data_IF_823617259109
#
_entry.id   IF_823617259109
#
_cell.length_a   1.000
_cell.length_b   1.000
_cell.length_c   1.000
_cell.angle_alpha   90.00
_cell.angle_beta   90.00
_cell.angle_gamma   90.00
#
_symmetry.space_group_name_H-M   'P 1'
#
loop_
_entity.id
_entity.type
_entity.pdbx_description
1 polymer ?
#
# COMPACT_ATOMS: atom_id res chain seq x y z
N UNK A 1 -22.40 -11.93 -50.90
CA UNK A 1 -22.39 -10.71 -49.68
C UNK A 1 -22.60 -11.13 -48.26
N UNK A 2 -22.37 -11.57 -47.44
CA UNK A 2 -22.70 -11.62 -46.31
C UNK A 2 -21.84 -11.35 -45.27
N UNK A 3 -22.29 -10.21 -44.94
CA UNK A 3 -21.15 -9.30 -43.89
C UNK A 3 -21.60 -10.30 -42.17
N UNK A 4 -20.89 -11.13 -41.67
CA UNK A 4 -21.01 -11.55 -40.70
C UNK A 4 -20.28 -10.34 -39.13
N UNK A 5 -21.26 -9.61 -39.21
CA UNK A 5 -20.67 -8.84 -37.67
C UNK A 5 -20.22 -10.02 -36.32
N UNK A 6 -19.38 -10.12 -36.00
CA UNK A 6 -19.24 -10.97 -34.77
C UNK A 6 -18.91 -10.21 -33.73
N UNK A 7 -20.23 -9.15 -32.96
CA UNK A 7 -19.88 -8.97 -31.43
C UNK A 7 -18.89 -9.92 -30.82
N UNK A 8 -17.89 -9.00 -30.25
CA UNK A 8 -16.86 -9.57 -29.76
C UNK A 8 -17.20 -9.13 -28.70
N UNK A 9 -18.06 -9.25 -27.60
CA UNK A 9 -18.41 -8.60 -26.22
C UNK A 9 -16.94 -9.80 -25.63
N UNK A 10 -15.69 -8.83 -25.30
CA UNK A 10 -14.83 -9.02 -24.20
C UNK A 10 -15.44 -8.19 -22.93
N UNK A 11 -15.94 -9.20 -22.34
CA UNK A 11 -15.97 -8.87 -20.71
C UNK A 11 -14.59 -9.22 -20.64
N UNK A 12 -13.85 -8.24 -20.65
CA UNK A 12 -12.39 -8.56 -19.77
C UNK A 12 -12.96 -8.36 -18.01
N UNK A 13 -12.73 -9.45 -17.75
CA UNK A 13 -12.81 -9.64 -16.12
C UNK A 13 -12.21 -8.69 -15.54
N UNK A 14 -11.88 -7.35 -15.61
CA UNK A 14 -11.35 -6.38 -14.53
C UNK A 14 -11.64 -6.88 -13.00
N UNK A 15 -10.25 -7.18 -12.74
CA UNK A 15 -10.78 -7.52 -11.47
C UNK A 15 -10.64 -5.89 -10.36
N UNK A 16 -11.99 -5.99 -9.86
CA UNK A 16 -12.57 -4.68 -9.52
C UNK A 16 -11.74 -4.51 -8.11
N UNK A 17 -11.32 -2.92 -8.18
CA UNK A 17 -10.06 -2.78 -7.52
C UNK A 17 -10.81 -2.45 -5.69
N UNK A 18 -10.37 -3.82 -4.87
CA UNK A 18 -10.59 -3.88 -3.17
C UNK A 18 -10.68 -3.00 -2.33
N UNK A 19 -11.11 -1.86 -2.18
CA UNK A 19 -11.37 -0.46 -0.92
C UNK A 19 -11.78 -1.27 0.44
N UNK A 20 -11.12 -1.02 1.40
CA UNK A 20 -11.01 -1.32 2.89
C UNK A 20 -11.79 -0.01 3.13
N UNK A 21 -12.81 0.43 4.08
CA UNK A 21 -13.32 1.44 4.54
C UNK A 21 -13.00 1.10 6.27
N UNK A 22 -12.13 1.82 6.72
CA UNK A 22 -12.32 1.47 8.35
C UNK A 22 -13.02 2.45 9.44
N UNK A 23 -13.96 2.59 9.87
CA UNK A 23 -14.88 3.33 10.41
C UNK A 23 -14.97 2.90 11.90
N UNK A 24 -16.05 3.72 13.00
CA UNK A 24 -16.05 3.24 14.19
C UNK A 24 -17.32 2.30 13.84
N UNK A 25 -17.81 1.82 14.86
CA UNK A 25 -19.54 1.23 14.92
C UNK A 25 -20.15 2.03 15.14
N UNK A 26 -19.77 3.58 15.52
CA UNK A 26 -20.73 4.49 15.01
C UNK A 26 -21.29 5.44 13.87
N UNK A 27 -20.13 5.51 13.27
CA UNK A 27 -20.13 5.78 11.95
C UNK A 27 -20.39 5.12 11.07
N UNK A 28 -20.38 3.78 10.96
CA UNK A 28 -21.09 2.44 10.27
C UNK A 28 -22.13 2.78 9.00
N UNK A 29 -23.57 3.28 10.01
CA UNK A 29 -24.43 3.10 9.20
C UNK A 29 -24.67 4.09 8.66
N UNK A 30 -23.55 5.43 8.69
CA UNK A 30 -23.70 6.55 7.31
C UNK A 30 -22.75 6.13 6.70
N UNK A 31 -21.71 5.31 6.69
CA UNK A 31 -20.81 5.00 5.58
C UNK A 31 -21.58 4.36 4.51
N UNK A 32 -22.02 3.43 5.32
CA UNK A 32 -22.70 1.92 4.47
C UNK A 32 -23.83 2.99 3.42
N UNK A 33 -25.20 3.19 4.22
CA UNK A 33 -25.52 4.64 2.59
C UNK A 33 -25.00 5.60 2.52
N UNK A 34 -23.99 6.47 2.56
CA UNK A 34 -23.08 6.75 1.34
C UNK A 34 -23.08 6.01 0.41
N UNK A 35 -22.38 4.57 0.45
CA UNK A 35 -21.84 3.98 -0.58
C UNK A 35 -22.93 2.85 -1.08
N UNK A 36 -24.37 3.14 -0.80
CA UNK A 36 -24.95 2.16 -1.27
C UNK A 36 -25.10 2.12 -2.65
N UNK A 37 -24.98 3.58 -2.90
CA UNK A 37 -25.20 3.95 -4.78
C UNK A 37 -24.14 4.38 -5.08
N UNK A 38 -22.48 3.78 -4.66
CA UNK A 38 -21.75 3.99 -5.37
C UNK A 38 -21.16 3.13 -6.37
N UNK A 39 -21.66 3.71 -7.73
CA UNK A 39 -21.01 2.89 -9.01
C UNK A 39 -20.01 2.79 -9.63
N UNK A 40 -18.72 3.19 -8.95
CA UNK A 40 -17.52 3.19 -9.59
C UNK A 40 -16.60 1.45 -9.59
N UNK A 41 -15.97 1.21 -10.73
CA UNK A 41 -15.08 0.02 -10.84
C UNK A 41 -14.72 -0.77 -9.42
N UNK A 42 -15.38 -0.80 -8.07
CA UNK A 42 -14.74 -1.27 -7.05
C UNK A 42 -15.45 -2.15 -6.18
N UNK A 43 -14.79 -2.52 -5.20
CA UNK A 43 -15.43 -3.66 -4.47
C UNK A 43 -15.65 -3.06 -2.85
N UNK A 44 -16.27 -2.21 -2.56
CA UNK A 44 -16.11 -1.66 -0.98
C UNK A 44 -16.56 -2.73 0.40
N UNK A 45 -15.62 -3.15 1.13
CA UNK A 45 -15.54 -3.28 2.53
C UNK A 45 -15.77 -2.41 3.51
N UNK A 46 -16.51 -2.24 4.42
CA UNK A 46 -16.89 -1.31 5.92
C UNK A 46 -16.10 -2.54 6.92
N UNK A 47 -15.17 -2.08 7.81
CA UNK A 47 -14.53 -3.30 8.48
C UNK A 47 -14.95 -1.75 9.96
N UNK A 48 -15.46 -2.02 10.90
CA UNK A 48 -16.04 -1.52 12.34
C UNK A 48 -14.58 -1.31 13.39
N UNK A 49 -14.13 -0.06 13.47
CA UNK A 49 -13.43 -0.38 15.21
C UNK A 49 -14.06 0.02 16.12
N UNK A 50 -13.60 -0.10 17.39
CA UNK A 50 -14.01 -0.11 19.02
C UNK A 50 -13.17 1.29 19.30
N UNK A 51 -12.05 1.52 19.14
CA UNK A 51 -10.88 1.98 19.56
C UNK A 51 -9.71 2.08 18.91
N UNK A 52 -8.64 2.84 19.08
CA UNK A 52 -7.57 3.32 18.33
C UNK A 52 -6.48 1.53 19.13
N UNK A 53 -7.00 0.93 19.99
CA UNK A 53 -6.05 -0.46 19.97
C UNK A 53 -6.62 -1.64 19.15
N UNK A 54 -7.98 -1.61 18.62
CA UNK A 54 -8.57 -2.03 17.78
C UNK A 54 -8.07 -2.00 16.41
N UNK A 55 -8.31 -0.81 15.91
CA UNK A 55 -7.62 -0.34 14.87
C UNK A 55 -6.73 -0.84 13.62
N UNK A 56 -5.47 -1.22 14.21
CA UNK A 56 -4.45 -1.66 13.74
C UNK A 56 -4.32 -3.14 13.21
N UNK A 57 -4.81 -3.55 13.94
CA UNK A 57 -5.68 -5.37 13.65
C UNK A 57 -6.55 -5.33 12.56
N UNK A 58 -7.10 -4.39 12.73
CA UNK A 58 -8.42 -4.13 11.31
C UNK A 58 -7.65 -4.18 10.07
N UNK A 59 -6.22 -3.24 9.87
CA UNK A 59 -5.70 -2.49 8.91
C UNK A 59 -4.69 -4.16 8.53
N UNK A 60 -3.88 -4.66 8.95
CA UNK A 60 -3.15 -5.58 9.16
C UNK A 60 -4.07 -7.17 8.65
N UNK A 61 -5.38 -7.12 9.06
CA UNK A 61 -6.35 -8.26 9.10
C UNK A 61 -6.65 -8.10 7.35
N UNK A 62 -6.76 -6.71 6.40
CA UNK A 62 -6.94 -6.52 5.17
C UNK A 62 -5.94 -6.04 4.28
N UNK A 63 -4.99 -5.79 4.99
CA UNK A 63 -3.20 -5.15 4.02
C UNK A 63 -2.91 -5.49 2.87
N UNK A 64 -3.18 -7.19 3.34
CA UNK A 64 -2.41 -7.88 1.79
C UNK A 64 -3.71 -8.21 0.64
N UNK A 65 -4.87 -8.03 1.15
CA UNK A 65 -5.96 -8.29 0.40
C UNK A 65 -6.60 -6.95 -0.58
N UNK A 66 -6.21 -5.70 0.35
CA UNK A 66 -6.76 -4.10 -0.02
C UNK A 66 -6.01 -4.14 -1.25
N UNK A 67 -6.58 -2.65 -1.75
CA UNK A 67 -5.78 -2.16 -2.67
C UNK A 67 -5.79 -0.79 -2.41
N UNK A 68 -6.60 -0.57 -1.62
CA UNK A 68 -6.26 0.84 -0.92
C UNK A 68 -7.45 1.11 0.01
N UNK A 69 -7.29 1.90 1.07
CA UNK A 69 -7.76 2.19 2.57
C UNK A 69 -8.15 3.79 2.73
N UNK A 70 -9.43 4.07 3.06
CA UNK A 70 -10.22 4.84 3.30
C UNK A 70 -10.67 4.94 5.17
N UNK A 71 -10.07 5.40 5.90
CA UNK A 71 -9.88 5.65 7.21
C UNK A 71 -10.89 6.81 7.69
N UNK A 72 -11.78 6.59 8.87
CA UNK A 72 -12.63 7.54 9.13
C UNK A 72 -11.71 8.10 10.00
N UNK A 73 -11.29 9.45 10.47
CA UNK A 73 -10.44 10.48 11.09
C UNK A 73 -8.82 10.39 10.83
N UNK A 74 -8.46 11.79 10.99
CA UNK A 74 -6.88 11.83 11.06
C UNK A 74 -6.31 11.07 12.03
N UNK A 75 -6.60 11.23 13.46
CA UNK A 75 -6.07 10.66 14.31
C UNK A 75 -6.55 9.09 14.11
N UNK A 76 -7.25 8.49 13.76
CA UNK A 76 -7.23 7.33 13.42
C UNK A 76 -6.20 6.51 12.46
N UNK A 77 -6.15 7.36 11.44
CA UNK A 77 -5.08 7.00 10.90
C UNK A 77 -4.05 7.01 10.94
N UNK A 78 -3.57 8.21 11.99
CA UNK A 78 -2.00 8.27 12.44
C UNK A 78 -1.88 7.49 13.47
N UNK A 79 -3.17 6.64 14.42
CA UNK A 79 -3.20 5.75 15.28
C UNK A 79 -2.50 4.39 14.53
N UNK A 80 -2.95 4.30 13.36
CA UNK A 80 -2.20 3.20 12.30
C UNK A 80 -1.07 3.03 12.11
N UNK A 81 -0.40 4.08 11.99
CA UNK A 81 0.81 4.46 11.07
C UNK A 81 2.05 3.97 12.39
N UNK A 82 1.79 4.66 13.09
CA UNK A 82 2.08 5.06 14.75
C UNK A 82 2.39 3.18 14.89
N UNK A 83 2.22 2.71 14.68
CA UNK A 83 1.99 0.74 15.14
C UNK A 83 2.50 0.20 13.68
N UNK A 84 2.88 0.60 12.58
CA UNK A 84 3.04 -0.37 11.30
C UNK A 84 4.14 0.81 10.81
N UNK A 85 4.26 1.90 10.97
CA UNK A 85 5.32 2.52 10.28
C UNK A 85 4.61 3.11 9.09
N UNK A 86 5.31 3.04 7.81
CA UNK A 86 4.70 3.55 6.62
C UNK A 86 4.01 2.62 5.81
N UNK A 87 2.47 3.23 5.25
CA UNK A 87 2.00 2.51 5.03
C UNK A 87 2.21 2.06 3.21
N UNK A 88 1.82 0.70 3.00
CA UNK A 88 2.61 -0.14 1.45
C UNK A 88 1.10 -0.03 0.66
N UNK A 89 0.16 0.31 1.42
CA UNK A 89 -1.16 0.50 0.34
C UNK A 89 -1.11 1.93 0.71
N UNK A 90 -1.95 2.74 -0.93
CA UNK A 90 -2.49 3.93 -1.27
C UNK A 90 -4.07 4.07 0.47
N UNK A 91 -3.17 5.28 1.31
CA UNK A 91 -4.65 5.35 2.50
C UNK A 91 -5.15 6.62 2.28
N UNK A 92 -6.31 6.96 2.62
CA UNK A 92 -6.68 8.19 3.08
C UNK A 92 -7.63 8.22 3.91
N UNK A 93 -7.52 9.66 4.06
CA UNK A 93 -8.37 10.05 5.60
C UNK A 93 -10.19 10.59 4.83
N UNK A 94 -10.65 10.13 5.66
CA UNK A 94 -11.96 11.13 5.62
C UNK A 94 -12.67 11.46 6.90
N UNK A 95 -13.41 13.05 7.29
CA UNK A 95 -13.59 13.37 8.46
C UNK A 95 -14.63 14.87 7.70
N UNK A 96 -15.08 15.51 8.55
CA UNK A 96 -16.03 16.52 8.55
C UNK A 96 -14.62 17.91 7.95
N UNK A 97 -15.10 18.77 7.02
CA UNK A 97 -14.13 19.81 6.55
C UNK A 97 -15.09 20.74 7.14
N UNK A 98 -13.83 22.24 6.94
CA UNK A 98 -14.50 23.34 7.26
C UNK A 98 -15.92 23.71 6.85
N UNK A 99 -16.08 23.13 5.57
CA UNK A 99 -17.58 23.24 4.98
C UNK A 99 -18.62 22.55 6.26
N UNK A 100 -18.43 21.39 6.13
CA UNK A 100 -19.26 20.84 6.68
C UNK A 100 -19.61 20.79 8.20
N UNK A 101 -18.45 21.95 8.75
CA UNK A 101 -18.97 22.37 10.21
C UNK A 101 -19.32 23.57 9.79
N UNK A 102 -19.22 24.81 9.08
CA UNK A 102 -20.27 25.55 9.25
C UNK A 102 -21.81 24.90 8.36
N UNK A 103 -21.48 24.36 8.23
CA UNK A 103 -22.96 23.63 7.58
C UNK A 103 -23.91 22.94 8.82
N UNK A 104 -22.51 22.23 9.93
CA UNK A 104 -23.59 21.66 10.84
C UNK A 104 -23.88 22.95 11.67
N UNK A 105 -23.01 24.03 12.26
CA UNK A 105 -23.02 24.66 13.10
C UNK A 105 -24.49 25.88 13.03
N UNK A 106 -24.44 26.27 11.21
CA UNK A 106 -25.71 26.95 10.39
C UNK A 106 -27.25 26.10 11.00
N UNK A 107 -27.02 24.70 10.98
CA UNK A 107 -28.47 24.25 11.23
C UNK A 107 -28.63 24.09 12.47
N UNK A 108 -27.46 23.60 13.19
CA UNK A 108 -27.62 23.44 14.92
C UNK A 108 -27.76 24.81 15.07
N UNK A 109 -27.67 25.48 14.82
CA UNK A 109 -28.18 26.91 15.68
C UNK A 109 -29.43 27.68 14.83
N UNK A 110 -29.77 26.94 13.74
CA UNK A 110 -31.42 27.56 13.14
C UNK A 110 -32.27 26.46 14.17
N UNK A 111 -31.93 25.22 14.21
CA UNK A 111 -32.88 23.88 14.91
C UNK A 111 -32.73 24.25 16.23
N UNK A 112 -31.68 24.44 17.21
CA UNK A 112 -31.72 25.41 18.63
C UNK A 112 -31.43 25.97 18.91
N UNK A 113 -32.14 27.03 18.69
CA UNK A 113 -31.75 28.62 19.24
C UNK A 113 -31.80 28.97 20.43
N UNK A 114 -32.02 28.38 20.93
CA UNK A 114 -31.69 27.71 22.79
C UNK A 114 -30.45 27.31 23.08
N UNK A 115 -29.39 27.06 22.37
CA UNK A 115 -28.14 27.02 22.71
C UNK A 115 -27.26 28.72 22.56
N UNK A 116 -25.94 28.97 23.42
CA UNK A 116 -25.19 29.60 23.14
C UNK A 116 -24.09 28.74 22.86
N UNK A 117 -23.64 29.69 21.80
CA UNK A 117 -22.30 29.02 20.70
C UNK A 117 -21.11 29.27 21.82
N UNK A 118 -20.73 30.09 23.18
CA UNK A 118 -20.10 30.30 23.76
C UNK A 118 -19.66 29.16 24.89
N UNK A 119 -20.91 28.65 25.21
CA UNK A 119 -21.00 26.92 25.63
C UNK A 119 -21.26 25.49 24.77
N UNK A 120 -21.46 25.68 23.29
CA UNK A 120 -20.99 24.70 22.46
C UNK A 120 -19.45 24.71 21.93
N UNK A 121 -18.76 23.57 22.66
CA UNK A 121 -17.56 23.04 22.29
C UNK A 121 -17.31 22.16 21.12
N UNK A 122 -16.03 22.14 20.64
CA UNK A 122 -15.40 20.87 19.62
C UNK A 122 -14.69 20.11 20.43
N UNK A 123 -14.62 18.96 20.34
CA UNK A 123 -14.29 18.03 21.12
C UNK A 123 -12.71 17.82 20.85
N UNK A 124 -12.27 17.80 19.56
CA UNK A 124 -10.71 17.96 18.82
C UNK A 124 -10.08 19.14 19.17
N UNK A 125 -10.81 20.27 19.51
CA UNK A 125 -10.35 21.42 20.28
C UNK A 125 -9.73 21.27 21.47
N UNK A 126 -10.27 20.30 22.32
CA UNK A 126 -9.42 19.88 23.97
C UNK A 126 -8.49 19.75 23.83
N UNK A 127 -7.62 18.64 23.30
CA UNK A 127 -6.19 18.60 23.45
C UNK A 127 -5.45 19.83 23.35
N UNK A 128 -6.31 20.92 22.77
CA UNK A 128 -5.19 21.66 22.48
C UNK A 128 -5.36 23.38 22.99
N UNK A 129 -6.48 23.53 24.23
CA UNK A 129 -6.87 24.36 24.51
C UNK A 129 -5.51 24.89 25.91
N UNK A 130 -5.87 26.37 25.68
CA UNK A 130 -4.74 26.66 26.69
C UNK A 130 -4.95 26.81 28.29
N UNK A 131 -5.97 26.52 28.64
CA UNK A 131 -7.12 26.57 30.14
C UNK A 131 -8.01 25.83 30.01
N UNK A 132 -7.32 24.25 30.66
CA UNK A 132 -8.42 23.22 30.19
C UNK A 132 -9.72 23.65 30.73
N UNK A 133 -9.52 24.23 32.17
CA UNK A 133 -11.00 24.37 32.73
C UNK A 133 -12.06 25.28 32.26
N UNK A 134 -11.87 26.12 31.22
CA UNK A 134 -12.34 27.06 31.07
C UNK A 134 -12.10 26.88 29.45
N UNK A 135 -12.50 26.10 28.28
CA UNK A 135 -11.57 25.86 27.49
C UNK A 135 -12.66 26.64 25.95
N UNK A 136 -12.31 28.13 26.10
CA UNK A 136 -13.12 28.66 24.82
C UNK A 136 -12.30 28.43 23.93
N UNK A 137 -11.47 28.50 23.64
CA UNK A 137 -10.64 28.22 22.59
C UNK A 137 -11.52 26.85 21.37
N UNK A 138 -11.97 26.07 22.40
CA UNK A 138 -12.94 25.03 21.83
C UNK A 138 -14.28 25.25 21.70
N UNK A 139 -14.39 26.66 21.91
CA UNK A 139 -16.05 26.80 21.68
C UNK A 139 -16.30 27.31 20.19
N UNK A 140 -17.80 27.29 19.80
CA UNK A 140 -18.14 27.67 18.61
C UNK A 140 -17.95 29.12 18.54
N UNK A 141 -18.55 29.65 18.99
CA UNK A 141 -17.65 31.17 19.23
C UNK A 141 -17.07 31.81 19.10
N UNK A 142 -16.00 30.93 19.50
CA UNK A 142 -14.10 30.95 19.27
C UNK A 142 -13.91 30.77 17.98
N UNK A 143 -14.13 29.55 17.16
CA UNK A 143 -14.29 29.42 16.23
C UNK A 143 -15.02 29.87 15.09
N UNK A 144 -15.68 30.79 15.42
CA UNK A 144 -16.70 31.80 14.38
C UNK A 144 -15.67 32.84 14.35
N UNK A 145 -15.31 33.31 15.33
CA UNK A 145 -15.03 35.18 15.67
C UNK A 145 -13.34 35.29 15.69
N UNK A 146 -12.51 34.46 16.57
CA UNK A 146 -11.44 34.67 16.66
C UNK A 146 -10.12 33.39 16.12
N UNK A 147 -10.52 32.12 15.85
CA UNK A 147 -9.79 30.91 15.19
C UNK A 147 -9.40 31.33 13.79
N UNK A 148 -7.92 31.44 13.55
CA UNK A 148 -7.34 31.37 12.39
C UNK A 148 -7.21 29.93 12.11
N UNK A 149 -8.45 29.91 11.19
CA UNK A 149 -8.27 28.45 10.41
C UNK A 149 -7.21 27.90 9.81
N UNK A 150 -6.64 28.86 9.18
CA UNK A 150 -4.85 28.85 8.07
C UNK A 150 -4.18 27.88 9.17
N UNK A 151 -4.16 28.34 10.57
CA UNK A 151 -3.10 27.74 11.31
C UNK A 151 -3.78 26.86 12.32
N UNK A 152 -4.91 26.35 11.91
CA UNK A 152 -5.94 25.30 13.03
C UNK A 152 -5.08 23.69 12.41
N UNK A 153 -4.88 23.85 11.09
CA UNK A 153 -4.48 22.48 10.49
C UNK A 153 -2.99 21.98 11.06
N UNK A 154 -2.02 23.33 10.74
CA UNK A 154 -0.92 23.17 11.66
C UNK A 154 -1.16 23.07 12.88
N UNK A 155 -1.46 22.85 13.57
CA UNK A 155 -1.85 23.19 15.37
C UNK A 155 -2.07 22.07 15.59
N UNK A 156 -3.26 21.11 14.68
CA UNK A 156 -3.36 19.60 14.90
C UNK A 156 -2.29 18.88 14.69
N UNK A 157 -1.60 18.96 13.50
CA UNK A 157 -0.82 18.30 13.01
C UNK A 157 0.67 18.21 13.96
N UNK A 158 1.14 19.37 14.07
CA UNK A 158 1.78 19.44 15.58
C UNK A 158 1.19 18.91 17.00
N UNK A 159 0.08 18.91 17.14
CA UNK A 159 -0.13 17.93 18.46
C UNK A 159 0.31 16.23 18.07
N UNK A 160 -0.77 16.08 17.01
CA UNK A 160 -0.66 14.88 16.41
C UNK A 160 0.81 14.37 16.54
N UNK A 161 2.24 14.91 16.19
CA UNK A 161 3.39 14.63 15.49
C UNK A 161 4.19 14.83 17.34
N UNK A 162 3.58 15.56 18.01
CA UNK A 162 4.44 15.89 19.60
C UNK A 162 3.81 15.29 20.24
N UNK A 163 2.21 14.32 20.40
CA UNK A 163 1.76 13.83 21.57
C UNK A 163 2.45 12.08 20.82
N UNK A 164 3.64 11.52 20.50
CA UNK A 164 4.03 10.60 19.66
C UNK A 164 4.82 9.97 20.62
N UNK A 165 4.50 10.10 21.83
CA UNK A 165 4.76 9.68 23.34
C UNK A 165 3.85 8.68 24.58
N UNK A 166 2.66 9.39 23.94
CA UNK A 166 1.51 8.51 24.53
C UNK A 166 0.57 8.28 23.94
N UNK A 167 0.33 6.83 23.17
CA UNK A 167 -0.73 5.81 23.56
C UNK A 167 -2.14 6.41 22.74
N UNK A 168 -2.10 6.46 21.74
CA UNK A 168 -3.18 7.07 21.06
C UNK A 168 -4.56 6.42 21.33
N UNK A 169 -4.39 5.46 21.78
CA UNK A 169 -5.65 4.72 22.88
C UNK A 169 -6.71 5.36 24.10
N UNK A 170 -5.60 6.43 24.72
CA UNK A 170 -5.96 7.18 25.48
C UNK A 170 -6.49 8.71 25.43
N UNK A 171 -6.28 8.98 23.80
CA UNK A 171 -7.00 10.28 23.67
C UNK A 171 -8.34 10.48 23.05
N UNK A 172 -8.88 9.51 22.38
CA UNK A 172 -10.55 9.69 22.66
C UNK A 172 -10.93 9.65 24.31
N UNK A 173 -10.06 8.50 24.61
CA UNK A 173 -10.53 8.66 26.41
C UNK A 173 -10.77 9.72 26.87
N UNK A 174 -9.38 10.46 26.61
CA UNK A 174 -9.20 11.78 27.49
C UNK A 174 -10.12 12.44 27.51
N UNK A 175 -10.28 12.57 25.91
CA UNK A 175 -11.36 13.81 25.15
C UNK A 175 -12.93 13.55 26.01
N UNK A 176 -13.32 12.22 26.01
CA UNK A 176 -14.75 11.90 26.31
C UNK A 176 -14.84 12.00 27.73
N UNK A 177 -13.47 11.81 28.72
CA UNK A 177 -13.73 12.06 30.29
C UNK A 177 -13.59 13.57 30.16
N UNK A 178 -13.16 14.41 29.63
CA UNK A 178 -13.17 15.78 29.87
C UNK A 178 -14.18 16.10 29.74
N UNK A 179 -14.89 16.16 28.48
CA UNK A 179 -15.81 16.74 28.17
C UNK A 179 -17.31 16.35 28.81
N UNK A 180 -17.64 15.00 29.88
CA UNK A 180 -18.01 14.71 30.61
C UNK A 180 -17.67 15.46 32.03
N UNK A 181 -16.49 15.75 32.53
CA UNK A 181 -16.04 17.15 33.52
C UNK A 181 -16.92 17.75 33.41
N UNK A 182 -16.33 18.54 31.92
CA UNK A 182 -16.73 19.96 31.53
C UNK A 182 -18.47 20.34 31.56
N UNK A 183 -19.35 19.27 31.36
CA UNK A 183 -20.80 19.24 31.37
C UNK A 183 -21.38 18.79 32.58
N UNK A 184 -20.54 18.30 33.91
CA UNK A 184 -20.91 18.03 35.01
C UNK A 184 -20.92 19.42 35.91
N UNK A 185 -19.67 20.28 35.52
CA UNK A 185 -19.63 21.34 36.17
C UNK A 185 -20.16 22.42 35.67
N UNK A 186 -21.38 22.40 34.83
CA UNK A 186 -22.19 23.33 34.16
C UNK A 186 -21.56 24.59 33.19
N UNK A 187 -19.97 23.82 32.59
CA UNK A 187 -19.30 24.89 31.74
C UNK A 187 -20.15 24.88 30.07
N UNK A 188 -20.45 23.76 29.72
CA UNK A 188 -21.04 23.86 28.59
C UNK A 188 -22.29 23.05 28.47
N UNK A 189 -22.89 23.33 27.15
CA UNK A 189 -24.27 22.56 27.10
C UNK A 189 -24.39 21.74 25.99
N UNK A 190 -23.29 21.89 25.24
CA UNK A 190 -23.46 20.47 24.42
C UNK A 190 -21.74 20.68 23.44
N UNK A 191 -21.35 19.38 23.17
CA UNK A 191 -20.17 19.00 22.40
C UNK A 191 -20.33 18.76 21.36
N UNK A 192 -20.20 19.73 20.10
CA UNK A 192 -20.15 18.98 18.67
C UNK A 192 -18.72 18.29 18.67
N UNK A 193 -18.95 16.83 18.09
CA UNK A 193 -18.28 16.02 18.07
C UNK A 193 -17.56 15.29 16.33
N UNK A 194 -16.08 15.64 16.53
CA UNK A 194 -15.43 15.04 15.44
C UNK A 194 -14.85 13.36 15.99
N UNK A 195 -14.62 12.67 16.44
CA UNK A 195 -14.63 11.58 17.26
C UNK A 195 -15.59 10.49 17.49
N UNK A 196 -16.30 9.51 16.52
CA UNK A 196 -17.53 8.95 16.59
C UNK A 196 -17.49 7.98 17.65
N UNK A 197 -16.00 7.59 18.01
CA UNK A 197 -15.88 6.24 18.92
C UNK A 197 -16.04 6.98 20.48
N UNK A 198 -16.38 8.08 21.03
CA UNK A 198 -16.32 8.99 22.11
C UNK A 198 -17.85 8.72 22.18
N UNK A 199 -19.35 9.41 20.70
CA UNK A 199 -20.35 9.35 21.14
C UNK A 199 -21.01 8.51 21.97
N UNK A 200 -20.99 7.05 21.91
CA UNK A 200 -21.94 5.85 22.76
C UNK A 200 -21.39 6.61 24.25
N UNK A 201 -20.38 6.62 24.91
CA UNK A 201 -20.12 6.66 26.14
C UNK A 201 -20.56 8.31 26.52
N UNK A 202 -20.39 9.08 25.21
CA UNK A 202 -21.16 10.80 26.01
C UNK A 202 -22.74 10.35 25.82
N UNK A 203 -23.38 9.64 24.87
CA UNK A 203 -24.70 9.14 25.47
C UNK A 203 -25.18 8.54 26.45
N UNK A 204 -24.31 7.35 26.67
CA UNK A 204 -24.41 6.89 28.04
C UNK A 204 -24.33 7.87 29.51
N UNK A 205 -23.74 8.93 29.06
CA UNK A 205 -23.84 9.66 30.32
C UNK A 205 -24.60 10.99 30.32
N UNK A 206 -25.33 10.78 29.04
CA UNK A 206 -26.43 12.21 28.87
C UNK A 206 -25.53 13.67 28.60
N UNK A 207 -24.98 13.27 28.15
CA UNK A 207 -23.84 14.69 27.76
C UNK A 207 -24.70 15.01 26.61
N UNK A 208 -25.37 16.18 25.97
CA UNK A 208 -25.76 16.50 24.88
C UNK A 208 -24.77 16.81 23.52
N UNK A 209 -24.74 16.24 22.62
CA UNK A 209 -23.96 15.86 21.46
C UNK A 209 -24.45 15.93 20.55
N UNK A 210 -23.56 16.69 19.31
CA UNK A 210 -23.77 16.66 17.85
C UNK A 210 -22.53 16.03 16.95
N UNK A 211 -22.77 15.19 15.81
CA UNK A 211 -21.91 14.87 15.20
C UNK A 211 -21.50 15.67 14.28
N UNK A 212 -20.14 15.91 13.41
CA UNK A 212 -19.82 16.87 12.60
C UNK A 212 -19.89 15.27 11.57
N UNK A 213 -20.91 14.97 10.64
CA UNK A 213 -21.29 14.07 9.49
C UNK A 213 -20.02 14.85 8.25
N UNK A 214 -18.85 14.41 7.90
CA UNK A 214 -18.68 14.67 6.51
C UNK A 214 -19.82 14.70 5.37
N UNK A 215 -20.36 15.42 4.40
CA UNK A 215 -20.64 15.34 3.16
C UNK A 215 -20.60 14.46 2.07
N UNK A 216 -21.61 13.38 2.16
CA UNK A 216 -21.41 12.35 1.36
C UNK A 216 -20.87 12.77 -0.24
N UNK A 217 -21.23 13.88 -1.02
CA UNK A 217 -20.11 14.65 -2.21
C UNK A 217 -18.64 13.97 -2.08
N UNK A 218 -18.42 14.65 -1.13
CA UNK A 218 -16.79 14.64 -0.44
C UNK A 218 -16.36 13.02 -0.36
N UNK A 219 -17.25 11.91 0.31
CA UNK A 219 -16.61 10.93 0.40
C UNK A 219 -16.97 10.25 -0.62
N UNK A 220 -17.91 10.62 -1.29
CA UNK A 220 -17.68 9.86 -3.47
C UNK A 220 -16.27 10.47 -4.05
N UNK A 221 -16.05 11.60 -3.70
CA UNK A 221 -14.60 12.61 -4.55
C UNK A 221 -13.02 12.02 -3.78
N UNK A 222 -13.07 12.17 -2.31
CA UNK A 222 -12.19 10.89 -1.83
C UNK A 222 -11.86 10.02 -2.28
N UNK A 223 -12.77 9.04 -2.03
CA UNK A 223 -13.17 7.38 -2.84
C UNK A 223 -12.54 7.59 -4.36
N UNK A 224 -12.52 8.67 -5.19
CA UNK A 224 -12.16 8.69 -6.47
C UNK A 224 -10.99 9.16 -6.50
N UNK A 225 -10.44 9.77 -5.83
CA UNK A 225 -8.87 10.24 -5.33
C UNK A 225 -7.66 9.21 -4.96
N UNK A 226 -8.37 8.02 -4.18
CA UNK A 226 -8.14 6.53 -3.50
C UNK A 226 -7.85 5.84 -5.14
N UNK A 227 -9.21 5.80 -5.73
CA UNK A 227 -8.71 5.04 -6.59
C UNK A 227 -7.76 5.45 -7.93
N UNK A 228 -7.83 6.85 -8.17
CA UNK A 228 -7.01 7.21 -8.96
C UNK A 228 -5.27 7.13 -8.31
N UNK A 229 -5.60 7.26 -7.27
CA UNK A 229 -4.13 6.90 -6.64
C UNK A 229 -3.39 5.62 -6.80
N UNK A 230 -4.42 4.57 -6.84
CA UNK A 230 -4.26 3.64 -6.97
C UNK A 230 -3.69 2.79 -8.34
N UNK A 231 -4.94 3.62 -9.27
CA UNK A 231 -4.66 3.29 -10.88
C UNK A 231 -2.77 4.24 -11.26
N UNK A 232 -2.19 4.85 -10.53
CA UNK A 232 -1.31 5.60 -10.98
C UNK A 232 0.28 4.80 -10.65
N UNK A 233 -0.13 4.16 -9.61
CA UNK A 233 0.58 3.24 -8.14
C UNK A 233 1.04 1.80 -9.50
N UNK A 234 0.03 1.46 -9.67
CA UNK A 234 -0.02 0.55 -10.52
C UNK A 234 0.35 0.68 -11.89
N UNK A 235 -0.18 2.12 -12.39
CA UNK A 235 0.46 2.19 -14.12
C UNK A 235 2.47 2.13 -14.09
N UNK A 236 3.01 2.82 -12.21
CA UNK A 236 4.25 3.35 -12.24
C UNK A 236 4.93 1.95 -12.30
N UNK A 237 4.44 0.98 -11.22
CA UNK A 237 4.96 -0.21 -11.33
C UNK A 237 4.99 -0.98 -12.54
N UNK A 238 4.07 -0.84 -13.37
CA UNK A 238 4.29 -1.91 -14.75
C UNK A 238 4.64 -0.75 -15.86
N UNK A 239 5.69 0.65 -15.65
CA UNK A 239 6.19 1.28 -16.38
C UNK A 239 7.77 0.21 -17.01
N UNK A 240 7.59 0.10 -18.57
CA UNK A 240 8.73 -0.44 -19.49
C UNK A 240 10.05 -0.58 -18.98
N UNK A 241 10.69 -1.65 -18.08
CA UNK A 241 12.28 -1.46 -18.03
C UNK A 241 13.32 -2.28 -19.06
N UNK A 242 14.40 -1.31 -19.83
CA UNK A 242 15.61 -2.33 -20.13
C UNK A 242 16.45 -2.51 -19.39
N UNK A 243 16.73 -3.64 -19.16
CA UNK A 243 18.67 -3.92 -18.56
C UNK A 243 19.34 -4.06 -19.77
N UNK A 244 20.18 -3.20 -20.06
CA UNK A 244 21.28 -3.67 -20.73
C UNK A 244 22.75 -3.82 -19.88
N UNK A 245 23.04 -5.34 -20.48
CA UNK A 245 24.32 -5.86 -19.77
C UNK A 245 25.11 -5.82 -20.79
N UNK A 246 26.38 -5.42 -20.82
CA UNK A 246 27.80 -5.80 -21.35
C UNK A 246 28.66 -6.47 -20.23
N UNK A 247 29.03 -7.21 -20.82
CA UNK A 247 31.00 -7.78 -20.32
C UNK A 247 32.07 -7.04 -20.41
N UNK A 248 32.62 -6.59 -19.30
CA UNK A 248 33.40 -5.61 -19.62
C UNK A 248 34.75 -6.31 -20.10
N UNK A 249 34.96 -7.54 -20.02
CA UNK A 249 36.25 -7.70 -20.80
C UNK A 249 36.07 -8.41 -22.73
N UNK A 250 35.06 -8.24 -22.83
CA UNK A 250 34.73 -8.21 -24.41
C UNK A 250 35.17 -6.79 -25.20
N UNK A 251 36.18 -6.75 -26.06
CA UNK A 251 36.16 -5.77 -26.83
C UNK A 251 35.40 -6.00 -27.92
N UNK A 252 34.92 -4.99 -28.54
CA UNK A 252 34.30 -5.21 -30.01
C UNK A 252 35.09 -6.20 -31.09
N UNK A 253 34.09 -7.05 -31.15
CA UNK A 253 35.05 -7.71 -32.71
C UNK A 253 35.23 -9.08 -32.13
N UNK A 254 35.09 -10.17 -31.06
CA UNK A 254 35.38 -11.55 -31.04
C UNK A 254 33.75 -12.11 -31.21
N UNK A 255 33.33 -13.03 -31.10
CA UNK A 255 32.25 -14.04 -31.69
C UNK A 255 31.58 -13.13 -30.06
N UNK A 256 30.20 -13.68 -30.32
CA UNK A 256 29.38 -13.53 -28.91
C UNK A 256 29.55 -14.97 -28.27
N UNK A 257 29.94 -15.25 -27.23
CA UNK A 257 29.83 -16.31 -26.26
C UNK A 257 28.33 -16.27 -25.76
N UNK A 258 28.12 -17.70 -26.00
CA UNK A 258 26.54 -18.26 -25.51
C UNK A 258 27.02 -18.60 -23.92
N UNK A 259 28.16 -18.21 -23.27
CA UNK A 259 28.60 -18.65 -22.32
C UNK A 259 27.40 -17.08 -21.30
N UNK A 260 27.73 -15.65 -21.44
CA UNK A 260 27.25 -14.52 -21.08
C UNK A 260 25.39 -14.72 -20.79
N UNK A 261 24.92 -15.05 -22.55
CA UNK A 261 23.87 -15.40 -22.76
C UNK A 261 23.14 -16.08 -21.46
N UNK A 262 23.40 -17.34 -21.08
CA UNK A 262 23.09 -18.64 -20.74
C UNK A 262 23.78 -17.85 -18.91
N UNK A 263 24.25 -17.31 -18.54
CA UNK A 263 24.86 -16.46 -17.09
C UNK A 263 23.67 -16.11 -16.89
N UNK A 264 23.41 -15.11 -17.83
CA UNK A 264 22.45 -13.84 -17.69
C UNK A 264 20.65 -14.36 -17.04
N UNK A 265 20.72 -15.74 -18.63
CA UNK A 265 19.31 -16.03 -18.11
C UNK A 265 19.13 -17.23 -16.59
N UNK A 266 20.51 -17.39 -16.49
CA UNK A 266 20.38 -18.46 -15.44
C UNK A 266 20.51 -17.43 -14.24
N UNK A 267 20.53 -16.37 -14.38
CA UNK A 267 20.82 -15.33 -13.19
C UNK A 267 18.73 -14.78 -13.10
N UNK A 268 18.38 -14.47 -14.01
CA UNK A 268 17.12 -13.68 -14.02
C UNK A 268 16.38 -15.57 -13.74
N UNK A 269 16.63 -16.36 -13.87
CA UNK A 269 15.25 -17.46 -13.71
C UNK A 269 15.61 -17.67 -12.17
N UNK A 270 16.89 -17.75 -11.47
CA UNK A 270 17.09 -18.42 -10.29
C UNK A 270 16.39 -16.86 -9.48
N UNK A 271 16.35 -15.47 -10.07
CA UNK A 271 15.89 -14.50 -9.19
C UNK A 271 14.19 -14.74 -9.33
N UNK A 272 13.78 -15.40 -10.56
CA UNK A 272 12.51 -15.54 -10.96
C UNK A 272 11.91 -14.33 -11.74
N UNK A 273 12.53 -13.36 -12.66
CA UNK A 273 12.35 -12.47 -13.11
C UNK A 273 11.42 -12.89 -14.40
N UNK A 274 10.07 -12.01 -14.32
CA UNK A 274 9.32 -12.42 -15.68
C UNK A 274 9.98 -10.95 -16.76
N UNK A 275 10.28 -11.39 -17.56
CA UNK A 275 11.07 -10.65 -18.88
C UNK A 275 11.00 -11.51 -20.33
N UNK A 276 11.10 -10.67 -21.20
CA UNK A 276 11.76 -10.92 -22.41
C UNK A 276 13.14 -10.43 -22.64
N UNK A 277 14.29 -11.23 -22.83
CA UNK A 277 15.41 -11.90 -23.35
C UNK A 277 15.92 -11.23 -24.49
N UNK A 278 17.05 -10.47 -24.89
CA UNK A 278 17.18 -10.42 -26.43
C UNK A 278 18.65 -9.63 -26.36
N UNK A 279 18.93 -10.32 -27.50
CA UNK A 279 20.90 -9.63 -27.51
C UNK A 279 20.87 -9.08 -28.66
N UNK A 280 21.24 -8.15 -28.52
CA UNK A 280 22.25 -7.36 -29.71
C UNK A 280 23.82 -6.77 -29.98
N UNK A 281 24.52 -6.96 -30.74
CA UNK A 281 25.74 -6.55 -30.37
C UNK A 281 26.94 -6.46 -29.59
N UNK A 282 26.74 -7.37 -28.94
CA UNK A 282 27.15 -7.91 -27.53
C UNK A 282 26.71 -7.24 -26.43
N UNK A 283 25.56 -6.58 -26.99
CA UNK A 283 24.42 -5.75 -25.27
C UNK A 283 23.65 -7.15 -25.05
N UNK A 284 23.49 -7.47 -23.68
CA UNK A 284 22.28 -8.31 -23.53
C UNK A 284 21.14 -7.48 -22.92
N UNK A 285 19.74 -7.67 -23.48
CA UNK A 285 18.60 -6.84 -22.65
C UNK A 285 17.38 -7.76 -22.07
N UNK A 286 17.52 -7.07 -21.04
CA UNK A 286 16.17 -7.81 -19.73
C UNK A 286 14.83 -6.91 -20.47
N UNK A 287 13.98 -7.03 -21.18
CA UNK A 287 12.68 -6.39 -20.78
C UNK A 287 11.94 -6.87 -19.79
N UNK A 288 11.58 -6.01 -18.83
CA UNK A 288 10.96 -5.85 -17.34
C UNK A 288 9.57 -4.99 -17.27
N UNK A 289 9.19 -4.84 -16.10
CA UNK A 289 8.77 -3.83 -15.37
C UNK A 289 9.33 -3.05 -14.31
N UNK A 290 9.16 -2.03 -14.21
CA UNK A 290 9.68 -0.72 -13.15
C UNK A 290 9.91 -1.76 -11.32
N UNK A 291 8.58 -2.26 -11.36
CA UNK A 291 8.43 -3.53 -10.19
C UNK A 291 9.36 -4.56 -9.72
N UNK A 292 9.62 -4.92 -11.06
CA UNK A 292 10.83 -6.24 -11.15
C UNK A 292 12.11 -5.64 -11.05
N UNK A 293 12.58 -3.88 -11.95
CA UNK A 293 13.91 -3.70 -11.25
C UNK A 293 14.27 -3.21 -10.38
N UNK A 294 12.69 -2.49 -9.57
CA UNK A 294 13.24 -1.98 -8.33
C UNK A 294 13.23 -3.06 -7.56
N UNK A 295 12.96 -4.38 -7.48
CA UNK A 295 13.03 -5.57 -6.92
C UNK A 295 14.85 -5.83 -6.76
N UNK A 296 15.28 -6.06 -7.85
CA UNK A 296 16.75 -6.58 -8.47
C UNK A 296 17.79 -5.44 -7.87
N UNK A 297 16.80 -3.94 -7.35
CA UNK A 297 18.05 -2.98 -6.68
C UNK A 297 17.28 -2.18 -5.80
N UNK A 298 16.79 -3.06 -5.07
CA UNK A 298 15.85 -2.08 -3.88
C UNK A 298 16.11 -1.17 -4.00
N UNK A 299 14.91 -0.94 -4.70
CA UNK A 299 14.37 0.60 -5.55
C UNK A 299 15.94 1.61 -6.06
N UNK A 300 16.81 1.27 -6.84
CA UNK A 300 18.09 1.81 -6.92
C UNK A 300 19.00 2.29 -5.83
N UNK A 301 19.12 1.39 -4.72
CA UNK A 301 19.69 1.36 -3.71
C UNK A 301 21.23 0.71 -3.42
N UNK A 302 20.64 -0.59 -4.13
CA UNK A 302 21.50 -1.50 -4.25
C UNK A 302 21.73 -2.75 -5.90
N UNK A 303 22.85 -3.46 -6.36
CA UNK A 303 23.15 -4.05 -7.37
C UNK A 303 23.02 -5.37 -6.91
N UNK A 304 22.23 -6.16 -7.45
CA UNK A 304 22.43 -7.64 -7.13
C UNK A 304 22.36 -8.30 -8.32
N UNK A 305 22.40 -7.73 -9.55
CA UNK A 305 22.49 -8.41 -10.99
C UNK A 305 24.38 -8.53 -11.18
N UNK A 306 24.92 -7.65 -11.14
CA UNK A 306 26.17 -7.47 -11.21
C UNK A 306 26.84 -8.49 -10.37
N UNK A 307 26.96 -8.32 -8.63
CA UNK A 307 27.12 -9.45 -7.65
C UNK A 307 27.14 -10.76 -8.19
N UNK A 308 25.62 -11.27 -8.57
CA UNK A 308 25.55 -12.43 -8.46
C UNK A 308 26.15 -13.24 -10.14
N UNK A 309 26.54 -12.47 -10.81
CA UNK A 309 26.81 -12.47 -12.71
C UNK A 309 28.35 -12.49 -11.99
N UNK A 310 28.85 -11.77 -11.77
CA UNK A 310 30.33 -12.05 -11.04
C UNK A 310 30.86 -12.99 -9.91
N UNK A 311 29.93 -13.15 -9.23
CA UNK A 311 30.36 -14.26 -7.68
C UNK A 311 29.78 -15.61 -8.34
N UNK A 312 29.05 -15.84 -9.12
CA UNK A 312 28.43 -17.19 -9.48
C UNK A 312 28.70 -17.53 -10.62
N UNK A 313 28.99 -16.79 -11.28
CA UNK A 313 29.81 -17.03 -13.00
C UNK A 313 31.07 -16.33 -13.38
N UNK A 314 31.70 -15.55 -12.80
CA UNK A 314 33.14 -14.82 -12.66
C UNK A 314 32.96 -13.62 -13.57
N UNK A 315 31.76 -13.70 -14.66
CA UNK A 315 31.83 -12.09 -15.33
C UNK A 315 31.53 -11.09 -14.82
N UNK A 316 32.65 -10.10 -15.24
CA UNK A 316 32.57 -8.57 -14.91
C UNK A 316 31.80 -7.72 -15.93
N UNK A 317 30.68 -7.02 -15.17
CA UNK A 317 29.47 -6.49 -16.51
C UNK A 317 29.48 -5.04 -16.29
N UNK A 318 29.35 -4.29 -17.11
CA UNK A 318 28.57 -2.91 -17.35
C UNK A 318 27.12 -3.27 -17.45
N UNK A 319 26.43 -2.43 -16.58
CA UNK A 319 24.78 -2.73 -16.22
C UNK A 319 23.88 -1.08 -16.27
N UNK A 320 22.96 -1.24 -17.52
CA UNK A 320 22.26 0.10 -17.58
C UNK A 320 20.59 -0.26 -16.95
N UNK A 321 20.57 0.64 -15.93
CA UNK A 321 18.95 0.34 -16.27
C UNK A 321 18.39 1.52 -16.82
N UNK A 322 16.95 1.13 -17.72
CA UNK A 322 16.46 2.62 -18.19
C UNK A 322 14.88 2.04 -18.36
N UNK A 323 14.46 3.17 -17.35
CA UNK A 323 12.69 3.01 -17.01
C UNK A 323 12.04 3.86 -17.98
N UNK A 324 11.31 4.08 -18.70
CA UNK A 324 10.71 4.87 -20.23
C UNK A 324 9.16 4.45 -19.86
N UNK A 325 8.37 5.37 -20.90
CA UNK A 325 6.92 5.12 -21.11
C UNK A 325 6.81 4.45 -22.36
N UNK A 326 7.75 3.73 -23.04
CA UNK A 326 7.77 2.63 -24.09
C UNK A 326 8.86 1.92 -23.88
N UNK A 327 9.05 0.62 -24.61
CA UNK A 327 9.73 -0.08 -24.73
C UNK A 327 11.44 0.60 -25.48
N UNK A 328 10.80 1.20 -26.54
CA UNK A 328 12.20 2.19 -26.95
C UNK A 328 12.37 2.98 -25.97
N UNK A 329 12.01 3.60 -25.48
CA UNK A 329 12.77 4.43 -24.55
C UNK A 329 12.86 4.15 -23.05
N UNK A 330 12.53 2.99 -22.91
CA UNK A 330 13.03 2.67 -21.77
C UNK A 330 15.00 1.56 -22.40
N UNK A 331 14.77 0.90 -23.55
CA UNK A 331 16.12 0.72 -24.25
C UNK A 331 16.90 1.51 -24.24
N UNK A 332 16.31 3.06 -24.79
CA UNK A 332 17.53 4.14 -24.85
C UNK A 332 18.36 4.73 -24.10
N UNK A 333 17.05 4.58 -23.06
CA UNK A 333 17.55 5.19 -20.89
C UNK A 333 18.57 4.17 -20.72
N UNK A 334 17.99 2.70 -21.30
CA UNK A 334 19.10 1.67 -20.26
C UNK A 334 20.52 1.50 -21.40
N UNK A 335 20.50 1.85 -22.45
CA UNK A 335 21.96 2.29 -23.22
C UNK A 335 22.69 3.97 -22.94
N UNK A 336 21.87 4.71 -22.76
CA UNK A 336 22.62 5.36 -22.22
C UNK A 336 23.13 5.18 -20.83
N UNK A 337 22.29 4.28 -19.47
CA UNK A 337 22.87 4.20 -18.07
C UNK A 337 24.20 3.40 -18.29
N UNK A 338 23.92 2.58 -19.64
CA UNK A 338 25.13 1.65 -19.75
C UNK A 338 26.51 1.72 -20.47
N UNK A 339 26.36 2.85 -20.79
CA UNK A 339 27.44 4.15 -21.13
C UNK A 339 28.23 4.84 -20.29
N UNK A 340 27.63 4.90 -19.64
CA UNK A 340 27.91 5.93 -17.98
C UNK A 340 28.94 5.02 -17.05
N UNK A 341 28.42 3.25 -16.80
CA UNK A 341 28.24 2.19 -16.30
C UNK A 341 30.15 1.74 -17.00
N UNK A 342 29.92 1.78 -18.25
CA UNK A 342 30.91 1.72 -18.97
C UNK A 342 32.68 2.95 -18.76
N UNK A 343 32.21 3.99 -18.68
CA UNK A 343 32.67 5.38 -18.35
C UNK A 343 33.49 5.26 -16.87
N UNK A 344 32.91 4.46 -16.32
CA UNK A 344 32.95 4.29 -14.51
C UNK A 344 32.76 3.46 -13.85
N UNK A 345 32.87 2.85 -12.76
CA UNK A 345 32.71 1.78 -11.81
C UNK A 345 30.85 1.31 -11.45
N UNK A 346 29.91 0.54 -11.83
CA UNK A 346 29.16 0.32 -11.07
C UNK A 346 27.96 0.71 -11.84
N UNK A 347 26.64 0.12 -11.73
CA UNK A 347 25.53 0.23 -12.72
C UNK A 347 24.88 1.35 -12.42
N UNK A 348 24.16 1.84 -13.47
CA UNK A 348 23.66 3.20 -13.19
C UNK A 348 22.00 3.04 -13.77
N UNK A 349 21.00 3.77 -13.52
CA UNK A 349 19.63 3.79 -13.87
C UNK A 349 19.64 5.58 -14.29
N UNK A 350 18.78 5.11 -15.92
CA UNK A 350 18.00 6.55 -16.15
C UNK A 350 16.26 6.11 -16.34
N UNK A 351 15.87 7.61 -15.31
CA UNK A 351 14.24 7.00 -15.38
C UNK A 351 13.21 7.64 -16.48
N UNK A 352 12.25 7.83 -16.33
CA UNK A 352 11.15 7.99 -17.47
C UNK A 352 11.53 10.04 -16.91
N UNK A 353 12.34 10.12 -16.59
CA UNK A 353 12.69 11.79 -16.10
C UNK A 353 13.79 11.89 -16.93
N UNK A 354 14.54 11.52 -17.84
CA UNK A 354 15.95 10.95 -18.21
C UNK A 354 17.05 11.72 -17.18
N UNK A 355 16.71 11.46 -15.83
CA UNK A 355 17.73 11.68 -14.75
C UNK A 355 18.24 10.30 -14.60
N UNK A 356 20.23 10.41 -14.53
CA UNK A 356 20.68 9.33 -14.43
C UNK A 356 20.87 9.37 -12.78
N UNK A 357 20.71 8.21 -12.34
CA UNK A 357 20.63 7.71 -10.95
C UNK A 357 22.11 6.78 -10.75
N UNK A 358 22.96 6.83 -9.74
CA UNK A 358 24.24 6.27 -9.78
C UNK A 358 25.52 6.70 -9.24
N UNK A 359 26.29 6.00 -8.92
CA UNK A 359 25.85 4.25 -9.07
C UNK A 359 25.72 3.60 -8.10
N UNK A 360 24.82 2.79 -8.38
CA UNK A 360 23.98 1.67 -7.49
C UNK A 360 25.19 1.10 -6.51
N UNK A 361 24.64 1.07 -4.98
CA UNK A 361 25.40 0.60 -4.22
C UNK A 361 26.65 1.97 -3.85
N UNK A 362 27.12 2.63 -3.96
CA UNK A 362 27.72 3.29 -3.44
C UNK A 362 27.68 4.10 -2.12
N UNK A 363 25.92 4.20 -1.57
CA UNK A 363 25.55 4.76 -0.15
C UNK A 363 26.01 3.68 0.90
N UNK A 364 27.06 4.56 2.06
CA UNK A 364 27.38 3.82 3.21
C UNK A 364 25.98 3.90 3.81
N UNK A 365 25.00 3.38 3.67
CA UNK A 365 23.59 2.90 4.77
C UNK A 365 23.65 4.02 6.00
N UNK A 366 22.91 4.41 6.64
CA UNK A 366 22.58 4.40 7.55
C UNK A 366 21.70 2.61 7.43
N UNK A 367 22.09 1.92 8.41
CA UNK A 367 21.51 0.93 8.66
C UNK A 367 20.13 0.75 9.24
N UNK A 368 19.55 0.57 7.91
CA UNK A 368 17.85 0.41 8.31
C UNK A 368 17.74 -1.36 8.17
N UNK A 369 17.59 -1.91 9.21
CA UNK A 369 16.80 -3.21 9.27
C UNK A 369 16.59 -3.96 7.97
N UNK A 370 17.24 -5.03 7.53
CA UNK A 370 16.59 -6.02 7.05
C UNK A 370 15.05 -6.07 7.43
N UNK A 371 13.78 -5.93 6.78
CA UNK A 371 12.60 -6.37 6.79
C UNK A 371 12.58 -7.99 6.18
N UNK A 372 13.44 -8.82 6.30
CA UNK A 372 12.72 -10.30 6.51
C UNK A 372 11.40 -9.89 7.08
N UNK A 373 10.09 -10.77 7.05
CA UNK A 373 9.37 -10.96 7.67
C UNK A 373 10.14 -11.44 8.86
N UNK A 374 9.90 -10.94 10.03
CA UNK A 374 10.68 -11.70 11.30
C UNK A 374 9.71 -13.66 11.23
N UNK A 375 9.10 -13.48 10.74
CA UNK A 375 9.10 -15.12 10.49
C UNK A 375 9.04 -16.05 9.99
N UNK A 376 9.85 -15.61 8.82
CA UNK A 376 10.31 -16.31 7.63
C UNK A 376 11.12 -17.82 8.39
N UNK A 377 11.44 -17.97 9.13
CA UNK A 377 12.51 -19.07 10.37
C UNK A 377 11.23 -20.00 10.50
N UNK A 378 10.49 -19.24 11.27
CA UNK A 378 9.74 -20.31 12.04
C UNK A 378 8.15 -20.89 11.04
N UNK A 379 8.46 -20.37 9.70
CA UNK A 379 7.83 -20.76 8.80
C UNK A 379 8.32 -21.56 7.87
N UNK A 380 9.35 -21.83 7.89
CA UNK A 380 10.36 -22.59 7.50
C UNK A 380 10.70 -23.75 8.17
N UNK A 381 10.44 -23.71 9.52
CA UNK A 381 10.46 -24.97 10.29
C UNK A 381 9.57 -25.70 10.54
N UNK A 382 8.37 -25.15 9.92
CA UNK A 382 7.23 -25.63 10.49
C UNK A 382 6.53 -26.29 9.01
N UNK A 383 6.81 -25.65 8.02
CA UNK A 383 6.56 -26.04 6.60
C UNK A 383 8.00 -27.26 6.05
N UNK A 384 9.05 -27.40 6.88
CA UNK A 384 10.12 -28.36 6.57
C UNK A 384 10.57 -28.30 5.65
N UNK A 385 10.95 -26.93 4.93
CA UNK A 385 11.86 -26.42 3.75
C UNK A 385 12.43 -25.53 4.47
N UNK A 386 13.27 -24.80 3.47
CA UNK A 386 14.49 -24.25 2.97
C UNK A 386 14.07 -23.07 3.86
N UNK A 387 14.77 -21.98 4.32
CA UNK A 387 14.43 -20.25 4.29
C UNK A 387 14.17 -19.73 2.70
N UNK A 388 15.61 -20.43 1.44
CA UNK A 388 15.46 -19.70 0.31
C UNK A 388 14.48 -20.33 -0.31
N UNK A 389 13.83 -21.74 -0.07
CA UNK A 389 12.94 -22.18 -0.64
C UNK A 389 11.09 -21.35 -0.19
N UNK A 390 11.02 -20.87 1.10
CA UNK A 390 10.21 -19.66 1.31
C UNK A 390 10.74 -18.88 0.87
N UNK A 391 11.36 -17.80 0.67
CA UNK A 391 11.85 -16.60 0.13
C UNK A 391 11.69 -16.50 -1.22
N UNK A 392 11.61 -17.72 -1.75
CA UNK A 392 11.23 -18.07 -3.54
C UNK A 392 10.17 -18.10 -3.70
N UNK A 393 9.25 -18.91 -2.75
CA UNK A 393 7.60 -18.55 -2.77
C UNK A 393 7.08 -17.49 -2.32
N UNK A 394 7.85 -16.58 -1.60
CA UNK A 394 7.42 -14.91 -1.01
C UNK A 394 7.32 -14.60 -2.71
N UNK A 395 8.36 -14.27 -3.00
CA UNK A 395 8.74 -13.90 -4.51
C UNK A 395 7.95 -14.27 -5.78
N UNK A 396 7.38 -15.51 -5.58
CA UNK A 396 6.29 -15.91 -6.99
C UNK A 396 5.29 -15.49 -6.11
N UNK A 397 4.83 -15.29 -5.57
CA UNK A 397 3.01 -14.67 -5.02
C UNK A 397 3.86 -13.23 -5.30
N UNK A 398 4.71 -12.14 -5.06
CA UNK A 398 4.45 -10.89 -5.40
C UNK A 398 5.13 -10.77 -6.41
N UNK A 399 5.52 -11.81 -7.91
CA UNK A 399 5.84 -11.63 -9.28
C UNK A 399 4.46 -11.73 -10.00
N UNK A 400 3.62 -12.57 -9.45
CA UNK A 400 2.16 -13.15 -10.01
C UNK A 400 1.23 -12.62 -9.62
N UNK A 401 1.41 -11.74 -8.37
CA UNK A 401 0.52 -10.59 -8.16
C UNK A 401 -0.98 -11.01 -7.66
N UNK A 402 -0.47 -12.63 -7.26
CA UNK A 402 -1.57 -13.67 -6.79
C UNK A 402 -0.99 -14.06 -6.01
N UNK A 403 -1.57 -14.84 -5.16
CA UNK A 403 -1.40 -15.46 -3.84
C UNK A 403 -1.86 -17.23 -4.46
N UNK A 404 -2.74 -17.35 -5.52
CA UNK A 404 -3.16 -18.47 -6.11
C UNK A 404 -2.16 -18.75 -7.00
N UNK A 405 -1.67 -20.40 -6.79
CA UNK A 405 -0.74 -20.75 -7.48
C UNK A 405 -1.18 -22.49 -7.66
N UNK A 406 -1.02 -23.20 -9.08
CA UNK A 406 -0.90 -24.81 -9.40
C UNK A 406 0.16 -25.46 -9.25
N UNK A 407 0.23 -26.86 -9.13
CA UNK A 407 1.30 -27.27 -8.86
C UNK A 407 2.09 -26.95 -10.25
N UNK A 408 1.47 -27.18 -11.50
CA UNK A 408 2.34 -26.82 -12.54
C UNK A 408 2.74 -25.45 -13.23
N UNK A 409 2.19 -24.14 -12.55
CA UNK A 409 3.03 -22.78 -12.26
C UNK A 409 3.74 -22.96 -11.53
N UNK A 410 3.88 -23.30 -9.75
CA UNK A 410 4.75 -23.04 -9.15
C UNK A 410 6.09 -24.35 -9.67
N UNK A 411 5.85 -25.36 -10.31
CA UNK A 411 6.92 -26.54 -10.98
C UNK A 411 7.73 -25.45 -12.49
N UNK A 412 6.78 -24.45 -12.77
CA UNK A 412 7.16 -24.08 -13.95
C UNK A 412 8.35 -22.43 -13.64
N UNK A 413 7.70 -22.07 -12.33
CA UNK A 413 8.53 -20.76 -11.62
C UNK A 413 9.95 -21.16 -11.16
N UNK A 414 9.86 -22.38 -10.33
CA UNK A 414 10.87 -22.72 -9.48
C UNK A 414 11.87 -23.66 -10.78
N UNK A 415 11.41 -24.41 -11.68
CA UNK A 415 12.23 -24.78 -12.71
C UNK A 415 12.32 -26.36 -12.38
N UNK A 416 11.48 -27.00 -11.70
CA UNK A 416 11.75 -28.17 -10.88
C UNK A 416 10.58 -29.11 -11.43
N UNK A 417 10.81 -30.63 -11.04
CA UNK A 417 9.64 -31.49 -11.26
C UNK A 417 8.11 -31.10 -10.94
N UNK A 418 7.13 -31.46 -11.73
CA UNK A 418 5.85 -31.85 -10.73
C UNK A 418 5.51 -32.33 -9.81
N UNK A 419 6.33 -33.26 -9.25
CA UNK A 419 6.59 -33.97 -8.50
C UNK A 419 7.15 -33.08 -7.25
N UNK A 420 8.17 -33.18 -7.54
CA UNK A 420 8.97 -31.88 -6.13
C UNK A 420 8.07 -30.16 -6.05
N UNK A 421 7.49 -29.61 -6.88
CA UNK A 421 6.36 -29.27 -7.01
C UNK A 421 5.26 -29.49 -5.72
N UNK A 422 4.74 -30.52 -6.35
CA UNK A 422 3.98 -31.12 -5.16
C UNK A 422 4.13 -31.32 -4.08
N UNK A 423 5.53 -31.67 -3.73
CA UNK A 423 6.04 -31.98 -2.37
C UNK A 423 6.30 -30.68 -1.63
N UNK A 424 6.87 -29.53 -2.23
CA UNK A 424 6.84 -28.40 -1.80
C UNK A 424 5.21 -27.68 -1.13
N UNK A 425 4.06 -27.71 -2.25
CA UNK A 425 2.88 -27.32 -1.90
C UNK A 425 2.12 -28.18 -0.66
N UNK A 426 2.44 -29.48 -0.82
CA UNK A 426 1.90 -30.16 0.87
C UNK A 426 2.72 -30.00 1.95
N UNK A 427 3.91 -29.87 1.90
CA UNK A 427 4.82 -29.30 2.75
C UNK A 427 4.35 -27.61 3.50
N UNK A 428 3.86 -26.66 2.70
CA UNK A 428 3.40 -25.84 3.08
C UNK A 428 1.70 -25.68 3.86
N UNK A 429 0.98 -26.92 2.93
CA UNK A 429 -0.24 -27.38 3.34
C UNK A 429 -0.10 -27.99 5.30
N UNK A 430 0.61 -28.66 5.09
CA UNK A 430 0.72 -29.23 6.24
C UNK A 430 1.56 -28.32 7.79
N UNK A 431 2.18 -27.64 7.04
CA UNK A 431 2.87 -26.27 7.85
C UNK A 431 1.68 -25.33 8.15
N UNK A 432 0.66 -25.09 7.62
CA UNK A 432 -0.59 -24.15 7.52
C UNK A 432 0.00 -22.43 6.62
N UNK A 433 1.08 -23.11 5.86
CA UNK A 433 1.04 -21.73 5.11
C UNK A 433 0.35 -22.03 3.61
N UNK A 434 -0.20 -23.13 3.29
CA UNK A 434 -1.25 -23.01 2.52
C UNK A 434 -2.29 -23.56 2.59
N UNK A 435 -3.33 -23.61 1.68
CA UNK A 435 -4.78 -23.63 1.81
C UNK A 435 -5.33 -24.02 0.27
N UNK A 436 -5.82 -25.57 0.32
CA UNK A 436 -6.53 -25.68 -1.55
C UNK A 436 -7.92 -24.69 -1.66
N UNK A 437 -7.81 -24.05 -2.58
CA UNK A 437 -8.38 -22.54 -2.70
C UNK A 437 -9.60 -23.18 -3.44
N UNK A 438 -9.60 -24.03 -4.56
CA UNK A 438 -10.29 -24.82 -5.27
C UNK A 438 -9.71 -25.54 -6.16
N UNK A 439 -10.36 -26.46 -6.77
CA UNK A 439 -10.21 -26.87 -8.06
C UNK A 439 -11.13 -27.34 -9.26
N UNK A 440 -9.99 -27.10 -10.32
CA UNK A 440 -10.17 -26.51 -11.77
C UNK A 440 -11.05 -27.92 -12.60
N UNK A 441 -12.01 -27.89 -13.56
CA UNK A 441 -12.26 -28.83 -14.41
C UNK A 441 -11.20 -29.07 -15.13
N UNK A 442 -10.27 -29.44 -16.12
CA UNK A 442 -10.29 -29.45 -17.46
C UNK A 442 -11.25 -30.27 -18.47
N UNK A 443 -11.57 -29.27 -19.35
CA UNK A 443 -12.29 -29.38 -20.68
C UNK A 443 -12.36 -31.36 -21.29
N UNK A 444 -11.33 -31.31 -21.00
CA UNK A 444 -10.63 -32.55 -21.30
C UNK A 444 -10.12 -33.80 -20.65
N UNK A 445 -10.78 -35.18 -20.54
CA UNK A 445 -10.68 -36.35 -19.70
C UNK A 445 -8.71 -36.54 -18.79
N UNK A 446 -9.44 -35.47 -17.00
CA UNK A 446 -8.05 -35.59 -16.79
C UNK A 446 -8.47 -35.39 -15.21
N UNK A 447 -7.73 -35.59 -14.28
CA UNK A 447 -7.75 -35.59 -12.82
C UNK A 447 -7.93 -33.81 -12.15
N UNK A 448 -9.12 -33.52 -11.93
CA UNK A 448 -9.40 -31.84 -11.26
C UNK A 448 -7.76 -31.18 -11.01
N UNK A 449 -6.93 -30.62 -11.68
CA UNK A 449 -6.00 -29.41 -11.03
C UNK A 449 -6.46 -28.72 -9.92
N UNK A 450 -5.92 -29.04 -8.69
CA UNK A 450 -5.85 -28.51 -7.50
C UNK A 450 -4.70 -26.83 -7.45
N UNK A 451 -5.94 -25.62 -7.28
CA UNK A 451 -5.53 -24.53 -7.20
C UNK A 451 -5.12 -24.60 -5.08
N UNK A 452 -4.02 -24.16 -5.05
CA UNK A 452 -3.50 -23.74 -3.42
C UNK A 452 -3.61 -21.78 -3.82
N UNK A 453 -3.82 -22.10 -2.38
CA UNK A 453 -3.87 -20.36 -1.55
C UNK A 453 -2.68 -20.45 -0.65
N UNK A 454 -1.27 -19.58 -0.98
CA UNK A 454 0.02 -19.33 -0.32
C UNK A 454 -0.23 -18.48 0.73
N UNK A 455 -0.36 -18.94 1.76
CA UNK A 455 -0.50 -17.77 3.03
C UNK A 455 0.96 -17.70 3.57
N UNK A 456 1.85 -16.99 2.91
CA UNK A 456 3.04 -16.47 3.30
C UNK A 456 3.24 -14.93 3.05
#
# INVERSE_FOLDING_TARGET
MCIFQLEYTREASTMKQKIVIITSKYLHPFVEKAFEDFKEDCTVTIADYTNFDHITDIYRKYEKTADGFMISGTTAMAAIEHHIGEFQKPVISFHADLISFYHALVKLFLERRDLDPARCIFDFMLPIVKDPENPVEATADYLIHEMDLNNLALTMDKWANQSTIGDFSVVEMNIALRTIELWKAGKIDMVLCAYSSTMPLLDEKGVPNYFLYPVKNQLESQIKELLAQIKLEKYRENLPVAIAIADRNKTSGEKSDDSVQDAVQKVAKALLIDAVFQAESEIYYIYTTHRVAAMLTKNFEVEYLDSALKNDYGISTAIGYGIGNSITEAKKHAENALRESWSSTGSFVMNESNQIIGPLGSSQLPSFQQNLPDDIFQIAEKCKLSTLTIQKLISIVKMNGSYEITTNELANHLGVTVRNANRILRNLENGGAATIAHTLSTASKGRPVKVYRLNL
#
